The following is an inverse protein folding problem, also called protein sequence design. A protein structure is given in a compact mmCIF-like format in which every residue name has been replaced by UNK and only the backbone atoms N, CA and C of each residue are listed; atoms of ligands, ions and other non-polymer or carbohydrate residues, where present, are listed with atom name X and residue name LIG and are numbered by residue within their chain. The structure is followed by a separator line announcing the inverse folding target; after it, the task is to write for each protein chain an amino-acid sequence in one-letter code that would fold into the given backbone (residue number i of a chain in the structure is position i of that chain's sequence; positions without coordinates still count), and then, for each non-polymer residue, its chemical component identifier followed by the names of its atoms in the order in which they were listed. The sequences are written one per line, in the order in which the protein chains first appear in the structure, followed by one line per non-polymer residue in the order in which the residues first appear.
data_IF_073134677852
#
_entry.id   IF_073134677852
#
_cell.length_a   1.000
_cell.length_b   1.000
_cell.length_c   1.000
_cell.angle_alpha   90.00
_cell.angle_beta   90.00
_cell.angle_gamma   90.00
#
_symmetry.space_group_name_H-M   'P 1'
#
loop_
_entity.id
_entity.type
_entity.pdbx_description
1 polymer ?
#
# COMPACT_ATOMS: atom_id res chain seq x y z
N UNK A 1 -10.20 15.73 -68.53
CA UNK A 1 -11.46 15.16 -67.67
C UNK A 1 -10.76 13.85 -67.01
N UNK A 2 -10.99 13.64 -65.85
CA UNK A 2 -10.82 12.49 -64.77
C UNK A 2 -9.79 13.13 -63.76
N UNK A 3 -10.55 13.53 -62.43
CA UNK A 3 -9.84 14.30 -61.27
C UNK A 3 -9.54 12.81 -60.41
N UNK A 4 -8.60 12.41 -60.04
CA UNK A 4 -8.43 11.75 -59.09
C UNK A 4 -8.46 11.64 -57.76
N UNK A 5 -9.42 10.88 -57.09
CA UNK A 5 -9.68 10.67 -56.03
C UNK A 5 -8.57 10.72 -55.26
N UNK A 6 -8.28 11.33 -53.91
CA UNK A 6 -7.43 11.37 -52.55
C UNK A 6 -8.10 11.57 -51.54
N UNK A 7 -8.26 10.52 -50.64
CA UNK A 7 -8.56 10.46 -49.45
C UNK A 7 -7.97 11.17 -48.46
N UNK A 8 -8.54 11.62 -47.56
CA UNK A 8 -7.61 12.40 -46.51
C UNK A 8 -8.54 12.04 -45.16
N UNK A 9 -7.88 10.89 -44.68
CA UNK A 9 -8.30 10.57 -42.86
C UNK A 9 -6.71 11.30 -42.31
N UNK A 10 -8.22 11.92 -41.70
CA UNK A 10 -7.33 13.04 -40.44
C UNK A 10 -7.10 12.04 -39.12
N UNK A 11 -5.56 11.18 -39.27
CA UNK A 11 -4.84 10.55 -38.33
C UNK A 11 -5.04 11.24 -36.82
N UNK A 12 -6.06 10.65 -36.15
CA UNK A 12 -5.90 11.23 -34.37
C UNK A 12 -4.72 9.94 -34.13
N UNK A 13 -3.50 10.99 -33.63
CA UNK A 13 -2.51 10.43 -32.37
C UNK A 13 -2.41 11.19 -31.25
N UNK A 14 -3.59 10.99 -29.79
CA UNK A 14 -4.19 11.05 -28.54
C UNK A 14 -2.49 10.46 -28.00
N UNK A 15 -1.42 11.10 -27.80
CA UNK A 15 -0.25 10.44 -27.08
C UNK A 15 -0.93 10.33 -25.74
N UNK A 16 -0.75 9.22 -25.42
CA UNK A 16 -0.95 8.03 -24.45
C UNK A 16 0.28 8.87 -23.22
N UNK A 17 0.18 9.63 -22.86
CA UNK A 17 1.60 9.62 -21.65
C UNK A 17 1.20 8.46 -20.32
N UNK A 18 2.61 7.99 -20.23
CA UNK A 18 3.05 6.62 -19.21
C UNK A 18 2.34 7.43 -17.50
N UNK A 19 1.56 6.59 -17.32
CA UNK A 19 1.11 6.66 -15.81
C UNK A 19 1.86 6.39 -15.15
N UNK A 20 2.87 7.65 -14.18
CA UNK A 20 3.67 7.24 -13.58
C UNK A 20 3.30 6.65 -11.88
N UNK A 21 3.96 5.85 -11.51
CA UNK A 21 3.90 4.94 -10.70
C UNK A 21 3.78 6.01 -9.08
N UNK A 22 2.65 5.45 -8.18
CA UNK A 22 2.52 6.06 -7.14
C UNK A 22 4.33 6.20 -6.29
N UNK A 23 3.99 7.29 -5.96
CA UNK A 23 5.53 7.37 -4.77
C UNK A 23 5.48 6.68 -3.99
N UNK A 24 6.73 5.91 -3.53
CA UNK A 24 6.27 5.25 -2.42
C UNK A 24 6.19 5.17 -1.05
N UNK A 25 4.82 4.48 -0.50
CA UNK A 25 4.47 5.13 0.46
C UNK A 25 5.57 4.48 1.76
N UNK A 26 6.01 5.60 2.90
CA UNK A 26 6.78 5.65 3.60
C UNK A 26 6.16 4.96 5.03
N UNK A 27 6.12 3.34 4.68
CA UNK A 27 5.75 2.36 5.51
C UNK A 27 6.55 2.05 6.52
N UNK A 28 6.12 1.81 8.00
CA UNK A 28 7.06 1.30 9.02
C UNK A 28 7.70 2.22 9.81
N UNK A 29 7.42 1.92 11.11
CA UNK A 29 8.42 2.95 12.52
C UNK A 29 9.86 2.71 12.19
N UNK A 30 10.20 4.01 12.31
CA UNK A 30 12.04 3.83 12.30
C UNK A 30 12.66 3.55 13.69
N UNK A 31 13.58 2.83 13.84
CA UNK A 31 14.53 1.86 15.10
C UNK A 31 14.63 3.28 16.54
N UNK A 32 14.60 3.64 17.67
CA UNK A 32 14.62 4.07 18.26
C UNK A 32 13.31 4.99 18.19
N UNK A 33 12.42 4.99 17.41
CA UNK A 33 11.33 6.15 17.15
C UNK A 33 10.28 4.59 18.27
N UNK A 34 9.03 5.77 18.85
CA UNK A 34 7.99 5.21 20.03
C UNK A 34 7.25 4.24 19.18
N UNK A 35 7.00 3.09 19.36
CA UNK A 35 6.34 1.91 18.96
C UNK A 35 4.47 2.69 19.16
N UNK A 36 3.33 2.30 18.40
CA UNK A 36 2.28 2.98 18.44
C UNK A 36 1.81 2.33 19.58
N UNK A 37 1.10 2.69 20.27
CA UNK A 37 0.02 1.58 21.22
C UNK A 37 -1.09 1.18 20.64
N UNK A 38 -1.27 -0.27 20.92
CA UNK A 38 -2.36 -1.29 20.57
C UNK A 38 -3.33 -1.49 21.32
N UNK A 39 -4.09 -1.74 21.53
CA UNK A 39 -4.96 -2.74 22.50
C UNK A 39 -6.07 -3.49 20.99
N UNK A 40 -5.36 -4.69 21.59
CA UNK A 40 -5.95 -6.01 20.56
C UNK A 40 -6.66 -7.47 21.26
N UNK A 41 -7.65 -7.94 21.18
CA UNK A 41 -7.65 -9.02 21.54
C UNK A 41 -6.92 -9.83 21.39
N UNK A 42 -6.67 -11.27 21.82
CA UNK A 42 -5.82 -12.47 21.71
C UNK A 42 -6.70 -13.45 21.00
N UNK A 43 -6.00 -14.62 21.17
CA UNK A 43 -6.57 -15.98 20.27
C UNK A 43 -7.76 -16.35 21.21
N UNK A 44 -7.87 -15.83 23.08
CA UNK A 44 -8.54 -16.55 23.21
C UNK A 44 -9.98 -15.34 23.91
N UNK A 45 -9.75 -13.98 23.16
CA UNK A 45 -10.26 -13.22 23.22
C UNK A 45 -10.47 -12.03 24.29
N UNK A 46 -9.09 -12.60 25.04
CA UNK A 46 -8.84 -11.49 26.13
C UNK A 46 -8.19 -10.16 25.56
N UNK A 47 -8.49 -9.03 26.34
CA UNK A 47 -7.97 -7.43 25.97
C UNK A 47 -6.31 -7.42 25.86
N UNK A 48 -5.57 -7.27 25.40
CA UNK A 48 -4.08 -7.46 25.36
C UNK A 48 -4.21 -5.65 24.83
N UNK A 49 -2.72 -5.06 25.96
CA UNK A 49 -2.27 -3.73 25.43
C UNK A 49 -0.78 -3.79 25.38
N UNK A 50 0.00 -2.80 24.82
CA UNK A 50 1.53 -2.62 24.55
C UNK A 50 1.92 -2.15 25.57
N UNK A 51 1.47 -1.26 26.41
CA UNK A 51 2.05 -0.74 28.18
C UNK A 51 1.88 -2.02 28.78
N UNK A 52 0.88 -2.67 29.00
CA UNK A 52 0.71 -3.45 29.85
C UNK A 52 1.89 -4.75 29.54
N UNK A 53 2.00 -5.23 28.28
CA UNK A 53 2.63 -5.99 27.98
C UNK A 53 4.19 -5.95 28.18
N UNK A 54 4.48 -4.42 27.71
CA UNK A 54 6.11 -3.84 27.97
C UNK A 54 6.62 -4.50 29.57
N UNK A 55 5.88 -3.98 30.62
CA UNK A 55 5.55 -4.81 31.89
C UNK A 55 6.44 -5.57 32.43
N UNK A 56 6.14 -6.57 31.80
CA UNK A 56 6.59 -7.74 31.98
C UNK A 56 7.78 -8.26 31.28
N UNK A 57 8.66 -7.57 30.15
CA UNK A 57 9.73 -7.65 29.33
C UNK A 57 9.65 -6.91 28.03
N UNK A 58 10.56 -6.89 26.95
CA UNK A 58 10.71 -6.35 26.10
C UNK A 58 9.43 -7.58 25.19
N UNK A 59 8.99 -6.78 24.21
CA UNK A 59 8.01 -7.49 22.97
C UNK A 59 8.72 -7.39 21.73
N UNK A 60 8.04 -8.49 21.05
CA UNK A 60 8.67 -8.57 19.00
C UNK A 60 7.34 -8.64 18.98
N UNK A 61 7.00 -7.69 17.91
CA UNK A 61 6.08 -7.87 17.63
C UNK A 61 6.09 -8.35 15.61
N UNK A 62 5.03 -9.32 15.51
CA UNK A 62 5.45 -9.85 14.32
C UNK A 62 4.06 -9.91 13.10
N UNK A 63 4.20 -8.98 12.34
CA UNK A 63 2.77 -8.87 11.78
C UNK A 63 3.24 -10.17 10.25
N UNK A 64 1.87 -10.60 10.05
CA UNK A 64 1.58 -11.76 9.35
C UNK A 64 0.68 -11.55 8.17
N UNK A 65 0.59 -11.21 7.07
CA UNK A 65 -0.61 -11.85 6.21
C UNK A 65 -1.20 -13.18 6.46
N UNK A 66 -2.65 -13.26 7.11
CA UNK A 66 -3.58 -14.53 6.78
C UNK A 66 -3.31 -15.02 5.48
N UNK A 67 -3.41 -16.18 5.19
CA UNK A 67 -3.86 -16.66 3.57
C UNK A 67 -4.93 -17.22 3.55
N UNK A 68 -5.94 -16.09 2.28
CA UNK A 68 -7.17 -16.52 2.27
C UNK A 68 -7.15 -17.46 1.46
N UNK A 69 -7.40 -19.13 1.88
CA UNK A 69 -8.03 -19.98 1.45
C UNK A 69 -9.18 -19.70 0.67
#
# INVERSE_FOLDING_TARGET
MTRVLALAVVLGVALAAPAADPAPEKTGIKVGEKAPAFKLKDQAGTERDLAALLKDGPVALVFYRSAGW
#
